data_IF_672134957288
#
_entry.id   IF_672134957288
#
_cell.length_a   1.000
_cell.length_b   1.000
_cell.length_c   1.000
_cell.angle_alpha   90.00
_cell.angle_beta   90.00
_cell.angle_gamma   90.00
#
_symmetry.space_group_name_H-M   'P 1'
#
loop_
_entity.id
_entity.type
_entity.pdbx_description
1 polymer ?
#
# COMPACT_ATOMS: atom_id res chain seq x y z
N UNK A 1 3.64 16.94 17.32
CA UNK A 1 2.83 16.46 16.80
C UNK A 1 2.84 15.72 16.11
N UNK A 2 3.27 14.62 17.12
CA UNK A 2 4.28 13.06 16.21
C UNK A 2 3.23 12.02 17.39
N UNK A 3 2.36 12.06 17.20
CA UNK A 3 1.13 11.23 18.33
C UNK A 3 -0.10 9.93 17.48
N UNK A 4 0.35 9.22 17.67
CA UNK A 4 -0.15 7.78 17.66
C UNK A 4 -0.79 7.50 15.74
N UNK A 5 0.43 7.29 15.69
CA UNK A 5 0.24 5.73 14.52
C UNK A 5 1.04 4.71 14.93
N UNK A 6 1.04 4.80 16.30
CA UNK A 6 1.59 3.21 16.66
C UNK A 6 -0.26 3.02 16.75
N UNK A 7 -1.29 3.22 16.62
CA UNK A 7 -2.71 2.29 16.48
C UNK A 7 -3.07 2.37 14.72
N UNK A 8 -2.44 2.71 14.16
CA UNK A 8 -2.82 1.66 12.67
C UNK A 8 -2.84 0.72 12.59
N UNK A 9 -3.51 0.31 12.60
CA UNK A 9 -4.40 -1.76 11.77
C UNK A 9 -3.02 -1.29 10.45
N UNK A 10 -2.60 -1.98 9.84
CA UNK A 10 -1.81 -2.48 8.55
C UNK A 10 -2.61 -3.62 7.67
N UNK A 11 -3.31 -3.28 7.00
CA UNK A 11 -3.59 -4.29 5.81
C UNK A 11 -2.99 -5.01 4.79
N UNK A 12 -2.00 -6.25 4.68
CA UNK A 12 -1.62 -6.35 3.17
C UNK A 12 -2.39 -6.66 2.81
N UNK A 13 -3.05 -6.53 1.45
CA UNK A 13 -3.56 -7.27 0.22
C UNK A 13 -2.94 -8.29 -0.52
N UNK A 14 -3.26 -9.36 -0.84
CA UNK A 14 -1.91 -10.14 -1.53
C UNK A 14 -2.59 -10.95 -2.59
N UNK A 15 -2.46 -10.97 -3.85
CA UNK A 15 -3.19 -11.95 -4.84
C UNK A 15 -2.16 -13.02 -4.74
N UNK A 16 -3.58 -13.90 -5.94
CA UNK A 16 -2.55 -15.02 -6.48
C UNK A 16 -1.19 -14.77 -7.04
N UNK A 17 -0.82 -13.65 -7.56
CA UNK A 17 1.04 -13.17 -8.05
C UNK A 17 1.53 -13.14 -7.08
N UNK A 18 1.27 -12.98 -5.36
CA UNK A 18 1.99 -12.32 -4.40
C UNK A 18 3.06 -13.75 -3.77
N UNK A 19 3.48 -14.89 -4.07
CA UNK A 19 3.50 -16.10 -3.73
C UNK A 19 4.83 -15.75 -2.79
N UNK A 20 5.74 -14.88 -3.49
CA UNK A 20 7.17 -15.32 -2.41
C UNK A 20 6.73 -14.21 -1.77
N UNK A 21 6.03 -13.07 -1.68
CA UNK A 21 5.84 -12.36 -0.23
C UNK A 21 5.11 -12.57 1.21
N UNK A 22 4.26 -13.82 0.18
CA UNK A 22 3.29 -14.88 1.40
C UNK A 22 3.97 -15.55 1.84
N UNK A 23 4.90 -16.26 1.33
CA UNK A 23 6.18 -16.90 1.84
C UNK A 23 7.02 -16.41 2.93
N UNK A 24 7.62 -15.55 2.61
CA UNK A 24 8.59 -14.60 3.67
C UNK A 24 7.55 -14.07 4.58
N UNK A 25 6.78 -13.65 4.74
CA UNK A 25 5.45 -13.33 5.67
C UNK A 25 4.94 -14.52 6.53
N UNK A 26 4.99 -15.85 6.21
CA UNK A 26 4.96 -17.13 6.81
C UNK A 26 6.28 -17.64 7.68
N UNK A 27 7.45 -17.32 7.21
CA UNK A 27 8.37 -18.20 7.34
C UNK A 27 9.20 -16.79 8.07
N UNK A 28 8.88 -15.43 8.55
CA UNK A 28 9.75 -15.07 9.20
C UNK A 28 9.14 -14.40 10.26
N UNK A 29 7.13 -14.77 10.27
CA UNK A 29 6.16 -13.97 10.77
C UNK A 29 5.83 -12.45 10.25
N UNK A 30 4.62 -12.55 10.76
CA UNK A 30 4.28 -10.90 10.42
C UNK A 30 3.88 -9.96 11.88
N UNK A 31 4.29 -8.92 11.24
CA UNK A 31 3.92 -8.15 12.81
C UNK A 31 2.79 -8.10 13.30
N UNK A 32 2.44 -7.97 14.68
CA UNK A 32 1.40 -8.38 15.13
C UNK A 32 0.16 -7.46 15.05
N UNK A 33 0.45 -6.02 14.48
CA UNK A 33 -0.29 -5.16 13.84
C UNK A 33 -0.60 -5.11 12.67
N UNK A 34 -0.26 -6.12 11.40
CA UNK A 34 -0.56 -5.99 10.24
C UNK A 34 -1.34 -7.41 10.29
N UNK A 35 -2.24 -7.08 9.42
CA UNK A 35 -3.69 -8.20 8.74
C UNK A 35 -3.34 -8.13 7.48
N UNK A 36 -3.11 -10.05 7.31
CA UNK A 36 -2.82 -10.49 5.79
C UNK A 36 -4.51 -10.73 5.66
N UNK A 37 -5.11 -10.06 4.13
CA UNK A 37 -5.95 -10.74 3.32
C UNK A 37 -5.42 -10.85 2.17
N UNK A 38 -6.34 -12.36 1.31
CA UNK A 38 -6.59 -13.02 0.93
C UNK A 38 -7.48 -13.67 0.16
N UNK A 39 -7.74 -13.85 -0.91
CA UNK A 39 -8.58 -14.38 -1.29
C UNK A 39 -10.12 -13.57 -1.11
N UNK A 40 -9.95 -12.39 -1.03
CA UNK A 40 -11.49 -11.76 -0.94
C UNK A 40 -12.20 -11.40 -2.41
N UNK A 41 -13.27 -11.21 -2.33
CA UNK A 41 -13.98 -10.80 -3.26
C UNK A 41 -13.27 -9.37 -3.74
N UNK A 42 -13.58 -8.76 -4.79
CA UNK A 42 -13.60 -7.43 -4.83
C UNK A 42 -13.92 -6.65 -4.40
N UNK A 43 -15.83 -6.29 -4.35
CA UNK A 43 -16.42 -5.78 -3.63
C UNK A 43 -16.12 -5.93 -1.99
N UNK A 44 -15.78 -6.93 -1.68
CA UNK A 44 -15.16 -7.37 -0.09
C UNK A 44 -14.00 -5.92 0.36
N UNK A 45 -13.28 -6.25 -1.14
CA UNK A 45 -12.10 -5.26 -1.16
C UNK A 45 -12.17 -3.58 -1.20
N UNK A 46 -13.35 -3.62 -1.88
CA UNK A 46 -13.75 -2.18 -1.86
C UNK A 46 -14.55 -1.53 -0.34
N UNK A 47 -15.11 -2.70 0.01
CA UNK A 47 -15.69 -2.45 1.47
C UNK A 47 -15.19 -2.15 2.74
N UNK A 48 -13.66 -2.69 3.00
CA UNK A 48 -12.73 -2.64 3.22
C UNK A 48 -11.80 -0.93 2.96
N UNK A 49 -11.80 -0.78 1.81
CA UNK A 49 -10.99 0.75 1.15
C UNK A 49 -12.14 1.45 1.79
N UNK A 50 -12.97 1.64 1.50
CA UNK A 50 -14.07 2.82 2.19
C UNK A 50 -14.00 2.90 3.57
N UNK A 51 -14.06 1.77 4.46
CA UNK A 51 -13.55 2.18 5.69
C UNK A 51 -12.30 2.16 6.41
N UNK A 52 -11.27 2.67 5.42
CA UNK A 52 -9.63 2.80 5.16
C UNK A 52 -9.42 4.00 5.17
N UNK A 53 -8.68 4.56 5.62
CA UNK A 53 -7.92 5.78 5.84
C UNK A 53 -7.34 6.82 4.43
N UNK A 54 -6.34 5.33 4.17
CA UNK A 54 -5.07 5.27 3.48
C UNK A 54 -5.28 4.15 2.69
N UNK A 55 -4.98 3.99 1.38
CA UNK A 55 -3.89 3.31 0.44
C UNK A 55 -2.78 3.61 0.07
N UNK A 56 -2.08 2.53 -0.39
CA UNK A 56 -0.32 2.35 -0.72
C UNK A 56 -0.36 1.25 -1.13
N UNK A 57 -0.19 1.36 -2.78
CA UNK A 57 0.10 0.49 -4.03
C UNK A 57 0.99 0.83 -4.91
N UNK A 58 1.75 -0.24 -5.79
CA UNK A 58 2.43 -0.43 -6.81
C UNK A 58 1.50 0.60 -7.75
N UNK A 59 2.19 0.18 -9.63
CA UNK A 59 0.94 0.52 -10.54
C UNK A 59 0.04 -1.07 -10.80
N UNK A 60 -0.78 -1.23 -9.86
CA UNK A 60 -1.60 -2.48 -10.41
C UNK A 60 -3.45 -2.19 -10.44
N UNK A 61 -3.75 -2.91 -10.69
CA UNK A 61 -5.50 -2.86 -10.87
C UNK A 61 -6.23 -2.64 -9.61
N UNK A 62 -5.93 -3.11 -8.44
CA UNK A 62 -5.81 -2.93 -6.92
C UNK A 62 -5.91 -1.09 -6.29
N UNK A 63 -4.38 -0.96 -7.10
CA UNK A 63 -4.92 0.48 -6.74
C UNK A 63 -5.08 1.59 -7.82
N UNK A 64 -5.64 1.05 -9.06
CA UNK A 64 -6.88 1.65 -9.37
C UNK A 64 -8.17 2.06 -9.00
N UNK A 65 -8.32 0.27 -8.30
CA UNK A 65 -9.78 0.44 -7.39
C UNK A 65 -9.93 1.16 -6.45
N UNK A 66 -8.26 1.45 -5.55
CA UNK A 66 -8.41 2.56 -4.22
C UNK A 66 -8.92 3.79 -4.62
N UNK A 67 -8.09 4.17 -5.81
CA UNK A 67 -8.41 5.98 -6.28
C UNK A 67 -9.87 6.04 -7.17
N UNK A 68 -10.51 5.06 -7.27
CA UNK A 68 -12.19 5.46 -8.04
C UNK A 68 -12.89 4.74 -6.77
N UNK A 69 -12.28 4.66 -5.88
CA UNK A 69 -13.30 4.59 -4.41
C UNK A 69 -12.97 5.83 -3.58
N UNK A 70 -12.18 6.84 -3.68
CA UNK A 70 -11.79 8.12 -3.81
C UNK A 70 -10.92 7.70 -2.26
N UNK A 71 -10.79 6.82 -1.31
CA UNK A 71 -10.00 6.71 -0.15
C UNK A 71 -8.45 7.23 -0.76
N UNK A 72 -7.82 8.04 -0.15
CA UNK A 72 -6.68 8.84 -0.45
C UNK A 72 -5.58 7.54 -0.69
N UNK A 73 -4.99 7.80 -2.07
CA UNK A 73 -4.23 7.04 -3.28
C UNK A 73 -2.87 6.95 -3.20
N UNK A 74 -1.84 6.80 -2.29
CA UNK A 74 -0.66 7.09 -3.56
C UNK A 74 -0.57 5.56 -4.28
N UNK A 75 0.24 5.89 -5.06
CA UNK A 75 0.43 4.94 -6.44
C UNK A 75 1.89 4.71 -6.81
N UNK A 76 2.79 3.87 -6.14
CA UNK A 76 4.23 3.68 -6.41
C UNK A 76 4.66 3.24 -7.90
N UNK A 77 4.81 3.99 -8.84
CA UNK A 77 5.57 3.70 -10.21
C UNK A 77 7.20 3.87 -10.08
N UNK A 78 7.46 2.36 -10.82
CA UNK A 78 8.60 1.76 -11.45
C UNK A 78 8.95 2.24 -12.09
N UNK A 79 8.95 0.96 -13.69
CA UNK A 79 9.40 1.52 -14.99
C UNK A 79 8.27 1.66 -15.74
N UNK A 80 6.94 1.75 -15.28
CA UNK A 80 5.48 2.09 -16.17
C UNK A 80 5.67 3.54 -16.47
N UNK A 81 4.90 4.18 -17.50
CA UNK A 81 4.77 5.21 -17.31
C UNK A 81 3.62 5.81 -16.73
N UNK A 82 3.60 6.73 -15.37
CA UNK A 82 2.34 7.12 -14.87
C UNK A 82 1.59 8.18 -15.52
N UNK A 83 1.81 8.85 -16.87
CA UNK A 83 0.95 9.22 -17.78
C UNK A 83 0.24 8.58 -18.46
N UNK A 84 0.44 7.56 -18.45
CA UNK A 84 0.18 6.60 -19.52
C UNK A 84 -1.11 5.76 -18.47
N UNK A 85 -0.74 5.05 -17.54
CA UNK A 85 -1.56 4.49 -16.54
C UNK A 85 -1.63 4.92 -15.12
N UNK A 86 -1.39 6.09 -14.92
CA UNK A 86 -1.61 6.94 -13.71
C UNK A 86 -3.08 6.26 -13.19
N UNK A 87 -3.37 5.75 -11.92
CA UNK A 87 -4.81 6.03 -11.59
C UNK A 87 -5.15 7.27 -11.31
N UNK A 88 -6.93 7.50 -11.97
CA UNK A 88 -7.61 8.56 -11.83
C UNK A 88 -8.34 8.73 -10.65
N UNK A 89 -8.00 9.99 -9.88
CA UNK A 89 -8.77 10.00 -8.79
C UNK A 89 -8.50 11.48 -8.28
N UNK A 90 -9.47 12.12 -7.22
CA UNK A 90 -8.91 13.43 -6.72
C UNK A 90 -8.31 13.32 -5.47
N UNK A 91 -8.20 12.09 -4.84
CA UNK A 91 -7.24 12.06 -4.16
C UNK A 91 -6.23 10.94 -3.93
N UNK A 92 -5.21 11.24 -5.34
CA UNK A 92 -4.35 10.66 -5.90
C UNK A 92 -2.79 11.24 -5.84
N UNK A 93 -2.32 10.57 -5.28
CA UNK A 93 -0.58 10.85 -5.59
C UNK A 93 0.52 10.10 -5.94
N UNK A 94 1.01 10.06 -7.02
CA UNK A 94 1.55 9.38 -7.67
C UNK A 94 3.02 9.48 -7.14
N UNK A 95 3.91 8.61 -7.19
CA UNK A 95 5.53 8.48 -6.69
C UNK A 95 6.40 7.91 -7.72
N UNK A 96 6.82 8.58 -8.57
CA UNK A 96 7.44 7.49 -9.59
C UNK A 96 9.44 7.52 -9.30
N UNK A 97 9.72 6.36 -9.18
CA UNK A 97 10.65 5.84 -8.60
C UNK A 97 11.83 5.63 -9.38
N UNK A 98 12.56 5.56 -9.44
CA UNK A 98 14.07 4.94 -10.20
C UNK A 98 14.26 3.48 -9.92
N UNK A 99 13.36 2.91 -8.64
CA UNK A 99 13.75 1.61 -8.54
C UNK A 99 13.37 0.98 -9.36
N UNK A 100 14.70 0.04 -9.68
CA UNK A 100 14.25 -1.05 -10.57
C UNK A 100 14.61 -2.73 -10.04
N UNK A 101 13.77 -4.01 -10.17
CA UNK A 101 13.45 -4.78 -9.56
C UNK A 101 15.24 -5.01 -9.21
N UNK A 102 16.05 -5.61 -8.30
CA UNK A 102 17.23 -5.77 -8.54
C UNK A 102 17.66 -7.51 -9.33
N UNK A 103 18.39 -7.79 -9.86
CA UNK A 103 18.52 -8.66 -10.96
C UNK A 103 18.89 -10.23 -9.83
N UNK A 104 19.10 -9.75 -8.45
CA UNK A 104 19.57 -10.57 -7.51
C UNK A 104 18.86 -10.13 -6.02
N UNK A 105 17.62 -10.00 -6.64
CA UNK A 105 16.92 -9.68 -5.10
C UNK A 105 16.95 -10.46 -4.07
N UNK A 106 17.75 -10.42 -3.27
CA UNK A 106 17.57 -11.13 -1.86
C UNK A 106 16.84 -10.30 -0.92
N UNK A 107 15.77 -10.61 -0.89
CA UNK A 107 15.19 -9.84 0.36
C UNK A 107 15.66 -9.96 1.89
N UNK A 108 15.82 -8.29 2.01
CA UNK A 108 16.28 -8.33 3.72
C UNK A 108 15.26 -9.37 4.67
N UNK A 109 16.10 -9.91 5.39
CA UNK A 109 15.69 -11.16 6.67
C UNK A 109 14.73 -9.84 7.41
N UNK A 110 13.42 -10.45 7.71
CA UNK A 110 12.70 -9.51 8.35
C UNK A 110 11.76 -8.39 7.56
N UNK A 111 10.92 -7.90 8.15
CA UNK A 111 10.37 -6.60 7.65
C UNK A 111 11.16 -5.47 8.46
N UNK A 112 12.33 -5.36 7.77
CA UNK A 112 12.77 -3.55 7.92
C UNK A 112 11.71 -2.78 7.96
N UNK A 113 11.85 -1.95 8.55
CA UNK A 113 10.76 -0.55 8.62
C UNK A 113 10.49 -0.06 7.51
N UNK A 114 9.28 0.01 6.73
CA UNK A 114 9.31 0.83 5.31
C UNK A 114 9.45 1.94 6.20
N UNK A 115 10.40 2.65 5.63
CA UNK A 115 10.46 4.34 5.94
C UNK A 115 9.53 4.61 4.82
N UNK A 116 8.13 5.33 5.51
CA UNK A 116 7.12 6.25 4.28
C UNK A 116 7.86 7.39 4.06
N UNK A 117 8.24 7.50 3.28
CA UNK A 117 8.70 9.00 2.45
C UNK A 117 7.75 10.60 3.23
N UNK A 118 8.43 11.14 3.45
CA UNK A 118 8.15 12.26 4.42
C UNK A 118 6.80 12.98 3.51
N UNK A 119 7.01 13.20 2.07
CA UNK A 119 5.91 13.25 1.51
C UNK A 119 4.66 12.75 1.33
N UNK A 120 4.84 11.06 1.53
CA UNK A 120 3.82 10.53 1.67
C UNK A 120 3.03 10.91 2.64
N UNK A 121 3.92 10.78 3.97
CA UNK A 121 3.35 10.92 5.34
C UNK A 121 2.39 12.48 5.67
N UNK A 122 3.24 13.50 4.66
CA UNK A 122 2.52 14.83 4.45
C UNK A 122 1.05 14.73 4.19
N UNK A 123 1.18 13.88 2.72
CA UNK A 123 0.05 13.81 1.91
C UNK A 123 -1.22 12.90 2.84
N UNK A 124 -0.90 12.26 3.70
CA UNK A 124 -1.41 11.50 4.85
C UNK A 124 -2.08 12.21 5.91
N UNK A 125 -1.27 13.10 6.11
CA UNK A 125 -1.63 14.11 7.28
C UNK A 125 -2.81 15.70 6.53
N UNK A 126 -2.59 15.83 5.41
CA UNK A 126 -2.79 16.51 4.60
C UNK A 126 -4.83 16.35 4.31
N UNK A 127 -4.91 14.74 3.98
CA UNK A 127 -6.14 13.76 4.03
C UNK A 127 -7.02 14.12 4.99
N UNK A 128 -6.33 14.67 6.40
CA UNK A 128 -7.18 14.87 7.63
C UNK A 128 -7.41 13.45 7.89
N UNK A 129 -6.17 12.08 7.88
CA UNK A 129 -6.77 10.97 8.02
C UNK A 129 -6.41 10.71 9.46
N UNK A 130 -7.23 9.58 10.40
CA UNK A 130 -7.10 9.14 11.53
C UNK A 130 -7.49 7.90 12.01
N UNK A 131 -7.76 7.09 11.07
CA UNK A 131 -8.08 5.45 11.31
C UNK A 131 -6.96 4.58 10.17
N UNK A 132 -7.41 3.25 10.21
CA UNK A 132 -6.62 2.49 9.94
C UNK A 132 -6.15 2.48 8.26
N UNK A 133 -4.79 2.41 8.00
CA UNK A 133 -4.26 2.31 6.59
C UNK A 133 -4.39 0.84 6.23
N UNK A 134 -4.56 1.04 4.88
CA UNK A 134 -4.72 -0.28 4.27
C UNK A 134 -3.19 -0.43 2.94
#
# INVERSE_FOLDING_TARGET
>A
FLGNYEKIVKVVLCGPADKEIIKRLKLDGCPGNVRLIRDWSLPGIVGLMERSSFFIGNDSGITHLAAAVGIPTTAVFGETDPLVWGPSGENVKIFKTEWRYPENLELPSGFSEIEIPEDVLAFIKATGCSGNIV
#
